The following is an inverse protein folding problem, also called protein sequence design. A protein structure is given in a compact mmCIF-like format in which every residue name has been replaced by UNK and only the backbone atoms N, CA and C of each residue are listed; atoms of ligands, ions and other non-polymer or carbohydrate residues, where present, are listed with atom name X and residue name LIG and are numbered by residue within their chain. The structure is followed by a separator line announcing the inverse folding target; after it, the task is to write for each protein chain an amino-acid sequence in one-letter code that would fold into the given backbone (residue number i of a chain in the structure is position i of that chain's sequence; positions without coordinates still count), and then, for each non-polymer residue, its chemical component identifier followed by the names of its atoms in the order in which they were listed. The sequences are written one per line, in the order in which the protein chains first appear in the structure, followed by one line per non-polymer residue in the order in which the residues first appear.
data_IF_117489438990
#
_entry.id   IF_117489438990
#
_cell.length_a   1.000
_cell.length_b   1.000
_cell.length_c   1.000
_cell.angle_alpha   90.00
_cell.angle_beta   90.00
_cell.angle_gamma   90.00
#
_symmetry.space_group_name_H-M   'P 1'
#
loop_
_entity.id
_entity.type
_entity.pdbx_description
1 polymer ?
#
# COMPACT_ATOMS: atom_id res chain seq x y z
N UNK A 1 -22.68 69.81 18.90
CA UNK A 1 -23.62 68.81 18.29
C UNK A 1 -22.69 67.44 18.15
N UNK A 2 -22.80 66.81 18.83
CA UNK A 2 -21.75 65.38 19.02
C UNK A 2 -21.86 64.36 17.71
N UNK A 3 -21.33 64.11 17.00
CA UNK A 3 -21.33 62.69 16.37
C UNK A 3 -21.00 61.50 17.10
N UNK A 4 -22.42 60.75 17.21
CA UNK A 4 -22.37 59.70 17.92
C UNK A 4 -21.62 58.68 16.67
N UNK A 5 -20.47 58.06 17.38
CA UNK A 5 -19.68 56.80 16.32
C UNK A 5 -20.61 55.29 16.87
N UNK A 6 -21.80 54.82 15.93
CA UNK A 6 -22.35 53.86 16.57
C UNK A 6 -21.06 52.39 15.69
N UNK A 7 -20.18 51.67 16.84
CA UNK A 7 -19.68 50.80 16.86
C UNK A 7 -20.52 49.52 16.54
N UNK A 8 -20.58 49.03 15.61
CA UNK A 8 -21.83 47.75 14.68
C UNK A 8 -20.68 46.80 15.84
N UNK A 9 -21.21 46.31 16.46
CA UNK A 9 -20.30 44.83 17.04
C UNK A 9 -20.65 43.82 16.37
N UNK A 10 -19.58 43.12 15.04
CA UNK A 10 -20.18 42.43 14.49
C UNK A 10 -19.37 40.97 15.59
N UNK A 11 -20.27 40.18 15.89
CA UNK A 11 -19.82 38.95 16.51
C UNK A 11 -19.47 37.85 15.57
N UNK A 12 -17.81 37.98 15.95
CA UNK A 12 -16.74 37.05 15.27
C UNK A 12 -17.40 35.30 16.05
N UNK A 13 -18.11 34.79 15.31
CA UNK A 13 -18.73 33.72 15.91
C UNK A 13 -17.85 32.66 14.68
N UNK A 14 -16.97 32.67 14.29
CA UNK A 14 -15.54 32.24 13.58
C UNK A 14 -14.68 31.03 14.05
N UNK A 15 -15.00 29.87 14.80
CA UNK A 15 -14.09 28.99 15.44
C UNK A 15 -14.82 27.89 16.28
N UNK A 16 -16.15 28.48 16.96
CA UNK A 16 -17.09 26.90 17.81
C UNK A 16 -16.86 25.78 17.47
N UNK A 17 -17.07 25.29 16.01
CA UNK A 17 -17.11 24.60 15.73
C UNK A 17 -15.95 23.53 15.15
N UNK A 18 -14.70 24.75 14.78
CA UNK A 18 -13.79 24.26 14.03
C UNK A 18 -13.67 22.79 14.24
N UNK A 19 -13.15 22.21 15.20
CA UNK A 19 -12.63 20.89 15.50
C UNK A 19 -13.27 19.95 14.73
N UNK A 20 -14.56 20.47 14.75
CA UNK A 20 -15.25 19.69 14.35
C UNK A 20 -15.54 19.70 12.37
N UNK A 21 -15.45 20.80 11.93
CA UNK A 21 -15.24 20.82 10.33
C UNK A 21 -13.98 20.56 10.11
N UNK A 22 -12.71 20.86 10.74
CA UNK A 22 -11.52 20.66 10.02
C UNK A 22 -11.11 19.08 9.72
N UNK A 23 -12.10 18.44 10.70
CA UNK A 23 -12.03 16.67 10.69
C UNK A 23 -13.47 16.38 9.64
N UNK A 24 -13.37 17.54 8.70
CA UNK A 24 -14.39 17.06 7.66
C UNK A 24 -16.14 16.74 8.40
N UNK A 25 -16.42 16.93 9.11
CA UNK A 25 -17.73 16.71 10.17
C UNK A 25 -18.40 17.54 10.19
N UNK A 26 -19.71 17.86 10.50
CA UNK A 26 -20.50 18.31 11.04
C UNK A 26 -21.05 18.12 12.36
N UNK A 27 -21.37 19.13 13.10
CA UNK A 27 -21.82 19.14 14.58
C UNK A 27 -22.75 19.30 14.46
N UNK A 28 -23.94 18.20 15.16
CA UNK A 28 -25.13 17.88 15.33
C UNK A 28 -25.79 17.06 16.96
N UNK A 29 -27.01 17.14 17.03
CA UNK A 29 -27.17 16.49 18.23
C UNK A 29 -27.10 14.68 17.80
N UNK A 30 -26.81 14.43 19.14
CA UNK A 30 -26.63 12.71 18.67
C UNK A 30 -27.93 11.89 18.58
N UNK A 31 -28.92 12.69 18.79
CA UNK A 31 -30.45 12.30 18.49
C UNK A 31 -30.36 12.28 16.96
N UNK A 32 -29.40 13.13 16.49
CA UNK A 32 -29.81 12.86 15.08
C UNK A 32 -28.64 11.75 14.28
N UNK A 33 -29.57 11.29 12.93
CA UNK A 33 -29.17 10.11 12.21
C UNK A 33 -27.74 10.58 11.56
N UNK A 34 -26.70 9.88 11.78
CA UNK A 34 -25.00 10.21 11.43
C UNK A 34 -24.73 9.09 9.88
N UNK A 35 -24.65 9.47 8.91
CA UNK A 35 -23.84 8.71 7.89
C UNK A 35 -22.80 7.94 8.12
N UNK A 36 -22.20 8.84 9.38
CA UNK A 36 -20.94 7.35 10.16
C UNK A 36 -20.83 7.13 11.08
N UNK A 37 -19.59 7.76 12.16
CA UNK A 37 -20.10 7.82 13.56
C UNK A 37 -19.43 9.39 14.38
N UNK A 38 -20.34 9.15 15.82
CA UNK A 38 -20.07 10.50 16.12
C UNK A 38 -18.60 10.28 17.36
N UNK A 39 -17.64 11.77 16.96
CA UNK A 39 -16.79 11.88 17.86
C UNK A 39 -17.43 13.02 18.87
N UNK A 40 -16.52 13.00 20.13
CA UNK A 40 -17.26 13.68 20.82
C UNK A 40 -16.09 14.54 21.14
N UNK A 41 -16.77 15.88 21.97
CA UNK A 41 -15.07 16.88 22.21
C UNK A 41 -14.68 17.85 21.01
N UNK A 42 -15.86 17.69 20.16
CA UNK A 42 -15.07 18.09 18.80
C UNK A 42 -16.04 19.54 18.61
N UNK A 43 -16.86 19.54 19.35
CA UNK A 43 -18.42 20.55 19.15
C UNK A 43 -17.93 21.49 20.04
N UNK A 44 -18.52 22.69 20.10
CA UNK A 44 -18.81 23.57 21.16
C UNK A 44 -20.42 23.15 21.82
N UNK A 45 -20.55 23.85 22.69
CA UNK A 45 -21.97 23.77 23.43
C UNK A 45 -22.24 22.13 23.74
N UNK A 46 -23.35 22.66 24.27
CA UNK A 46 -23.93 20.83 25.06
C UNK A 46 -23.23 19.58 24.51
N UNK A 47 -23.29 18.56 25.94
CA UNK A 47 -22.52 17.12 25.59
C UNK A 47 -23.11 16.48 24.52
N UNK A 48 -24.65 16.66 23.81
CA UNK A 48 -25.46 15.81 23.60
C UNK A 48 -24.58 16.26 21.96
N UNK A 49 -24.60 17.71 21.82
CA UNK A 49 -23.75 18.01 20.17
C UNK A 49 -22.64 17.53 20.02
N UNK A 50 -22.34 16.02 18.87
CA UNK A 50 -21.08 15.65 18.77
C UNK A 50 -21.01 15.82 17.51
N UNK A 51 -19.58 15.81 17.24
CA UNK A 51 -19.16 15.67 15.18
C UNK A 51 -19.63 14.27 14.66
N UNK A 52 -20.79 14.57 13.64
CA UNK A 52 -20.88 13.40 13.13
C UNK A 52 -20.08 13.84 11.36
N UNK A 53 -19.11 12.37 11.97
CA UNK A 53 -18.12 12.16 10.81
C UNK A 53 -18.67 11.21 9.91
N UNK A 54 -19.05 11.69 8.27
CA UNK A 54 -18.91 10.61 7.38
C UNK A 54 -18.10 9.62 7.56
N UNK A 55 -18.41 8.31 7.07
CA UNK A 55 -17.91 6.91 7.46
C UNK A 55 -16.98 6.58 6.56
N UNK A 56 -16.11 7.61 5.35
CA UNK A 56 -15.06 7.29 4.27
C UNK A 56 -14.44 8.61 4.81
N UNK A 57 -14.53 9.24 5.80
CA UNK A 57 -14.13 10.91 6.14
C UNK A 57 -12.99 10.93 5.77
N UNK A 58 -11.68 9.60 6.28
CA UNK A 58 -10.59 9.65 6.53
C UNK A 58 -9.55 9.27 5.41
N UNK A 59 -10.52 8.47 4.30
CA UNK A 59 -10.45 8.49 2.50
C UNK A 59 -10.43 9.85 2.07
N UNK A 60 -11.65 10.69 1.91
CA UNK A 60 -12.09 11.76 1.59
C UNK A 60 -10.69 13.00 2.14
N UNK A 61 -10.30 12.86 2.95
CA UNK A 61 -9.41 13.67 3.38
C UNK A 61 -8.23 13.82 2.75
N UNK A 62 -7.80 12.02 2.12
CA UNK A 62 -6.73 12.58 1.61
C UNK A 62 -7.13 12.55 -0.14
N UNK A 63 -8.06 13.09 -0.27
CA UNK A 63 -8.70 13.48 -1.53
C UNK A 63 -9.05 11.69 -2.70
N UNK A 64 -9.55 11.32 -1.43
CA UNK A 64 -9.54 9.69 -2.73
C UNK A 64 -11.04 9.13 -2.35
N UNK A 65 -11.13 8.26 -3.04
CA UNK A 65 -12.55 7.18 -2.64
C UNK A 65 -12.46 6.03 -2.85
N UNK A 66 -13.59 5.49 -1.97
CA UNK A 66 -13.34 4.30 -1.31
C UNK A 66 -13.96 3.45 -2.49
N UNK A 67 -13.97 2.79 -3.12
CA UNK A 67 -14.13 1.66 -4.13
C UNK A 67 -13.71 -0.05 -3.84
N UNK A 68 -14.34 -1.16 -3.92
CA UNK A 68 -13.66 -2.47 -4.10
C UNK A 68 -12.66 -2.16 -4.65
N UNK A 69 -11.58 -2.95 -3.78
CA UNK A 69 -10.20 -2.99 -4.18
C UNK A 69 -9.91 -4.23 -5.43
N UNK A 70 -10.96 -4.73 -6.57
CA UNK A 70 -10.92 -5.11 -7.15
C UNK A 70 -11.31 -3.76 -8.65
N UNK A 71 -11.66 -3.18 -8.36
CA UNK A 71 -11.67 -2.08 -8.89
C UNK A 71 -10.25 -1.43 -9.62
N UNK A 72 -10.18 -0.47 -10.50
CA UNK A 72 -8.86 -0.25 -10.99
C UNK A 72 -9.09 1.03 -10.01
N UNK A 73 -7.71 1.50 -9.70
CA UNK A 73 -7.79 2.71 -8.94
C UNK A 73 -7.07 4.01 -10.04
N UNK A 74 -7.45 4.38 -10.71
CA UNK A 74 -7.37 4.85 -12.04
C UNK A 74 -5.92 6.08 -11.59
N UNK A 75 -4.72 6.51 -12.31
CA UNK A 75 -3.86 7.25 -11.54
C UNK A 75 -3.60 7.52 -9.98
N UNK A 76 -3.52 6.66 -9.33
CA UNK A 76 -3.86 6.58 -7.95
C UNK A 76 -3.22 5.47 -6.80
N UNK A 77 -3.75 5.16 -6.03
CA UNK A 77 -3.50 3.79 -5.41
C UNK A 77 -4.01 3.52 -4.22
N UNK A 78 -4.07 1.97 -3.65
CA UNK A 78 -5.00 2.25 -2.54
C UNK A 78 -4.59 1.58 -1.45
N UNK A 79 -4.83 2.80 0.12
CA UNK A 79 -4.29 2.70 0.91
C UNK A 79 -5.56 2.31 1.63
N UNK A 80 -5.11 1.45 3.02
CA UNK A 80 -6.09 0.02 3.71
C UNK A 80 -6.61 1.07 4.98
N UNK A 81 -8.11 0.74 5.72
CA UNK A 81 -7.73 1.33 6.32
C UNK A 81 -8.43 2.60 7.07
N UNK A 82 -8.68 3.28 5.33
CA UNK A 82 -9.57 4.58 5.29
C UNK A 82 -10.55 4.67 4.94
N UNK A 83 -11.31 3.36 4.36
CA UNK A 83 -12.82 3.03 4.00
C UNK A 83 -13.81 2.01 5.45
N UNK A 84 -14.69 2.78 5.45
CA UNK A 84 -15.35 2.21 6.40
C UNK A 84 -15.88 0.79 5.52
N UNK A 85 -16.66 -0.12 6.01
CA UNK A 85 -17.43 -1.33 5.89
C UNK A 85 -16.66 -2.46 5.31
N UNK A 86 -16.21 -3.16 4.66
CA UNK A 86 -16.07 -4.38 4.31
C UNK A 86 -14.33 -4.27 3.38
N UNK A 87 -13.20 -5.12 4.64
CA UNK A 87 -12.24 -5.04 4.12
C UNK A 87 -11.76 -4.73 2.62
N UNK A 88 -12.23 -5.13 1.69
CA UNK A 88 -12.15 -5.17 -0.06
C UNK A 88 -12.12 -3.32 -0.60
N UNK A 89 -13.16 -2.94 0.82
CA UNK A 89 -13.47 -1.17 0.45
C UNK A 89 -12.27 -0.45 0.75
N UNK A 90 -11.43 -0.30 -0.29
CA UNK A 90 -10.21 0.44 0.09
C UNK A 90 -10.01 1.98 -0.71
N UNK A 91 -9.45 2.93 -0.04
CA UNK A 91 -9.19 4.09 -0.75
C UNK A 91 -8.23 4.46 -1.90
N UNK A 92 -9.11 4.27 -2.85
CA UNK A 92 -8.26 4.68 -3.97
C UNK A 92 -7.92 6.53 -3.94
N UNK A 93 -6.31 6.60 -3.59
CA UNK A 93 -5.60 7.88 -3.62
C UNK A 93 -5.47 8.45 -5.03
N UNK A 94 -6.02 9.75 -4.93
CA UNK A 94 -4.80 10.39 -6.49
C UNK A 94 -3.80 11.08 -6.29
N UNK A 95 -2.94 10.53 -6.12
CA UNK A 95 -1.45 11.09 -6.26
C UNK A 95 -0.61 10.69 -6.25
N UNK A 96 0.03 11.75 -7.66
CA UNK A 96 1.45 11.39 -8.12
C UNK A 96 2.34 10.87 -7.11
N UNK A 97 2.14 9.71 -6.74
CA UNK A 97 2.86 8.99 -6.95
C UNK A 97 3.97 9.05 -8.33
N UNK A 98 5.43 9.36 -8.20
CA UNK A 98 5.86 8.74 -9.80
C UNK A 98 6.39 7.71 -9.44
N UNK A 99 5.23 7.21 -10.19
CA UNK A 99 5.06 5.47 -10.76
C UNK A 99 6.51 5.16 -10.95
N UNK A 100 6.59 3.60 -10.94
CA UNK A 100 8.20 2.76 -11.43
C UNK A 100 8.41 3.61 -12.69
N UNK A 101 9.45 3.44 -13.03
CA UNK A 101 9.94 3.73 -14.39
C UNK A 101 9.13 3.11 -15.72
N UNK A 102 9.14 2.96 -16.65
CA UNK A 102 7.63 2.51 -17.71
C UNK A 102 8.57 0.91 -17.97
N UNK A 103 10.25 1.24 -18.11
CA UNK A 103 10.66 -0.31 -17.96
C UNK A 103 10.44 -1.12 -16.97
N UNK A 104 10.22 -0.52 -15.37
CA UNK A 104 9.86 -1.44 -14.65
C UNK A 104 7.98 -1.63 -14.81
N UNK A 105 7.45 -0.95 -15.05
CA UNK A 105 5.83 -1.13 -15.60
C UNK A 105 5.71 -1.85 -16.75
N UNK A 106 6.59 -2.18 -17.73
CA UNK A 106 6.31 -2.82 -18.60
C UNK A 106 6.77 -4.49 -18.26
N UNK A 107 8.08 -4.57 -17.74
CA UNK A 107 8.26 -6.14 -17.08
C UNK A 107 6.96 -6.22 -16.24
N UNK A 108 7.13 -5.79 -15.40
CA UNK A 108 5.79 -6.20 -14.10
C UNK A 108 4.67 -6.89 -15.31
N UNK A 109 4.01 -5.89 -15.92
CA UNK A 109 3.12 -6.57 -17.08
C UNK A 109 3.18 -7.44 -18.21
N UNK A 110 4.35 -7.28 -18.35
CA UNK A 110 4.79 -9.01 -18.44
C UNK A 110 4.63 -10.20 -17.99
N UNK A 111 5.12 -10.52 -16.72
CA UNK A 111 5.13 -11.24 -15.40
C UNK A 111 3.52 -11.46 -14.97
N UNK A 112 2.59 -10.25 -14.65
CA UNK A 112 1.69 -10.08 -14.30
C UNK A 112 0.20 -11.27 -15.26
N UNK A 113 0.79 -10.73 -16.57
CA UNK A 113 -0.59 -11.08 -17.81
C UNK A 113 0.27 -13.20 -18.48
N UNK A 114 1.14 -13.49 -17.51
CA UNK A 114 1.86 -14.77 -17.88
C UNK A 114 0.88 -15.71 -17.50
N UNK A 115 0.48 -16.80 -18.51
CA UNK A 115 0.16 -17.66 -17.52
C UNK A 115 0.67 -19.01 -16.98
N UNK A 116 2.20 -18.71 -17.75
CA UNK A 116 3.31 -19.42 -16.70
C UNK A 116 3.84 -18.48 -15.44
N UNK A 117 2.94 -17.59 -14.95
CA UNK A 117 3.43 -17.38 -13.22
C UNK A 117 1.67 -16.96 -12.06
N UNK A 118 1.98 -17.69 -11.31
CA UNK A 118 1.31 -17.92 -10.41
C UNK A 118 1.90 -17.23 -9.22
N UNK A 119 1.14 -15.92 -8.76
CA UNK A 119 1.69 -15.17 -7.98
C UNK A 119 0.32 -15.46 -6.88
N UNK A 120 0.73 -15.39 -5.28
CA UNK A 120 -0.02 -15.96 -4.23
C UNK A 120 -0.58 -14.46 -4.07
N UNK A 121 -1.94 -14.67 -3.47
CA UNK A 121 -3.05 -13.87 -2.82
C UNK A 121 -3.09 -13.85 -1.27
N UNK A 122 -2.09 -14.15 -0.85
CA UNK A 122 -2.19 -14.61 0.61
C UNK A 122 -0.62 -14.69 0.98
N UNK A 123 -0.65 -14.04 2.43
CA UNK A 123 0.50 -14.42 3.06
C UNK A 123 1.47 -15.80 3.74
N UNK A 124 2.10 -16.61 3.66
CA UNK A 124 2.62 -17.31 4.71
C UNK A 124 1.99 -17.32 6.16
N UNK A 125 1.90 -16.15 6.43
CA UNK A 125 1.56 -15.77 8.04
C UNK A 125 0.00 -15.69 8.28
N UNK A 126 -0.51 -15.98 7.52
CA UNK A 126 -2.02 -15.35 7.72
C UNK A 126 -2.54 -14.64 7.56
N UNK A 127 -1.63 -12.97 7.85
CA UNK A 127 -1.99 -11.46 7.84
C UNK A 127 -2.49 -11.25 6.24
N UNK A 128 -3.46 -11.00 6.11
CA UNK A 128 -4.28 -10.30 5.19
C UNK A 128 -4.31 -8.86 4.74
N UNK A 129 -3.23 -8.47 4.77
CA UNK A 129 -2.81 -6.64 4.27
C UNK A 129 -3.17 -6.94 2.53
N UNK A 130 -3.04 -6.20 1.17
CA UNK A 130 -3.02 -6.03 -0.23
C UNK A 130 -1.64 -5.89 -0.34
N UNK A 131 -0.34 -6.42 0.54
CA UNK A 131 1.33 -6.41 -0.09
C UNK A 131 1.09 -7.99 -0.28
N UNK A 132 0.27 -8.70 -0.61
CA UNK A 132 0.47 -10.10 -1.84
C UNK A 132 1.16 -9.83 -2.83
N UNK A 133 2.34 -10.97 -3.69
CA UNK A 133 2.56 -10.70 -4.96
C UNK A 133 2.02 -10.75 -6.08
N UNK A 134 0.75 -11.35 -5.73
CA UNK A 134 -0.30 -10.91 -6.97
C UNK A 134 -0.70 -9.11 -7.07
N UNK A 135 -0.52 -8.88 -5.80
CA UNK A 135 -1.13 -7.20 -6.06
C UNK A 135 -0.49 -6.35 -6.19
N UNK A 136 0.87 -6.71 -5.63
CA UNK A 136 2.43 -5.85 -6.24
C UNK A 136 2.30 -6.11 -7.54
N UNK A 137 2.70 -7.20 -8.16
CA UNK A 137 2.57 -7.17 -9.68
C UNK A 137 1.47 -6.64 -10.53
N UNK A 138 0.16 -6.70 -9.77
CA UNK A 138 -0.59 -5.89 -10.66
C UNK A 138 -1.34 -4.33 -10.56
N UNK A 139 -0.42 -3.64 -9.45
CA UNK A 139 -0.15 -2.27 -8.97
C UNK A 139 0.77 -2.16 -9.99
N UNK A 140 2.06 -2.86 -10.19
CA UNK A 140 2.88 -2.20 -10.94
C UNK A 140 2.85 -2.08 -12.23
N UNK A 141 1.99 -3.17 -12.60
CA UNK A 141 2.08 -3.18 -14.30
C UNK A 141 0.79 -2.03 -14.06
N UNK A 142 -0.32 -1.85 -13.68
CA UNK A 142 -0.71 -0.44 -13.71
C UNK A 142 0.01 0.76 -13.38
N UNK A 143 1.41 0.72 -13.12
CA UNK A 143 2.27 2.02 -13.57
C UNK A 143 1.92 2.78 -12.08
N UNK A 144 1.74 2.09 -11.50
CA UNK A 144 2.23 2.02 -9.02
C UNK A 144 2.91 1.41 -9.12
N UNK A 145 3.28 1.55 -7.50
CA UNK A 145 4.37 1.15 -6.74
C UNK A 145 3.74 -0.18 -5.68
N UNK A 146 4.62 -1.43 -5.45
CA UNK A 146 4.60 -2.39 -5.07
C UNK A 146 4.26 -2.16 -3.46
N UNK A 147 3.11 -2.82 -2.70
CA UNK A 147 3.02 -2.21 -1.38
C UNK A 147 3.63 -3.52 -0.69
N UNK A 148 4.45 -2.98 0.60
CA UNK A 148 4.52 -3.30 1.30
C UNK A 148 3.99 -3.39 2.92
N UNK A 149 3.74 -4.43 3.69
CA UNK A 149 3.01 -4.95 5.02
C UNK A 149 3.42 -3.85 5.56
N UNK A 150 2.29 -3.73 6.61
CA UNK A 150 2.39 -2.80 8.03
C UNK A 150 2.06 -3.67 9.12
N UNK A 151 2.86 -4.51 9.62
CA UNK A 151 2.46 -5.02 11.20
C UNK A 151 3.67 -5.24 11.35
N UNK A 152 3.92 -5.50 13.29
CA UNK A 152 4.94 -5.74 14.06
C UNK A 152 5.20 -7.46 13.91
N UNK A 153 6.46 -7.98 13.66
CA UNK A 153 6.78 -9.03 13.50
C UNK A 153 8.46 -9.89 14.35
N UNK A 154 8.45 -10.78 14.34
CA UNK A 154 9.49 -10.82 15.81
C UNK A 154 10.79 -10.07 15.48
N UNK A 155 11.17 -9.42 15.92
CA UNK A 155 12.62 -8.88 16.07
C UNK A 155 12.29 -7.27 15.28
N UNK A 156 11.15 -7.21 14.71
CA UNK A 156 10.85 -6.06 13.59
C UNK A 156 9.27 -5.53 13.46
N UNK A 157 9.53 -4.78 12.46
CA UNK A 157 8.10 -4.13 11.60
C UNK A 157 8.15 -4.17 10.52
N UNK A 158 7.46 -4.53 9.97
CA UNK A 158 6.99 -4.37 7.85
C UNK A 158 6.82 -3.08 7.76
N UNK A 159 7.82 -2.32 7.31
CA UNK A 159 7.52 -0.86 7.37
C UNK A 159 6.63 0.23 6.73
N UNK A 160 5.74 -0.69 6.20
CA UNK A 160 4.59 -0.02 5.46
C UNK A 160 4.73 0.37 4.27
N UNK A 161 3.78 1.08 3.44
CA UNK A 161 3.67 2.17 2.64
C UNK A 161 4.40 1.16 1.38
N UNK A 162 4.86 2.07 0.08
CA UNK A 162 5.26 1.65 -1.40
C UNK A 162 6.74 1.33 -1.97
N UNK A 163 7.28 0.61 -2.41
CA UNK A 163 8.11 0.22 -3.13
C UNK A 163 8.24 -0.05 -4.61
N UNK A 164 9.44 0.11 -5.38
CA UNK A 164 9.61 -0.14 -6.50
C UNK A 164 10.20 -1.19 -6.81
N UNK A 165 9.79 -2.38 -7.40
CA UNK A 165 10.41 -3.72 -7.59
C UNK A 165 11.43 -3.56 -8.47
N UNK A 166 12.94 -3.87 -8.49
CA UNK A 166 13.91 -3.24 -9.42
C UNK A 166 13.76 -3.88 -10.79
N UNK A 167 14.44 -3.27 -11.63
CA UNK A 167 14.44 -3.65 -13.27
C UNK A 167 15.16 -5.03 -13.47
N UNK A 168 16.07 -4.96 -12.48
CA UNK A 168 17.08 -6.51 -11.88
C UNK A 168 16.07 -7.68 -11.51
N UNK A 169 15.45 -7.92 -10.74
CA UNK A 169 14.30 -8.36 -9.93
C UNK A 169 13.21 -8.61 -11.07
N UNK A 170 12.64 -8.07 -11.68
CA UNK A 170 11.90 -7.90 -12.77
C UNK A 170 12.08 -8.98 -14.01
N UNK A 171 13.77 -8.38 -14.66
CA UNK A 171 14.10 -9.30 -15.54
C UNK A 171 14.47 -11.02 -15.12
N UNK A 172 14.61 -10.79 -13.96
CA UNK A 172 14.99 -12.31 -13.41
C UNK A 172 13.81 -13.33 -13.53
N UNK A 173 12.50 -12.85 -13.09
CA UNK A 173 11.51 -13.08 -13.10
C UNK A 173 10.89 -13.46 -14.44
N UNK A 174 10.62 -12.58 -15.24
CA UNK A 174 10.50 -12.63 -17.07
C UNK A 174 11.71 -14.23 -17.13
N UNK A 175 12.68 -14.34 -17.56
CA UNK A 175 13.43 -14.99 -17.69
C UNK A 175 12.97 -16.31 -17.07
N UNK A 176 12.55 -16.21 -16.16
CA UNK A 176 12.17 -17.61 -15.09
C UNK A 176 10.90 -18.13 -15.68
N UNK A 177 10.04 -17.19 -16.23
CA UNK A 177 8.67 -17.33 -16.21
C UNK A 177 8.79 -18.30 -18.14
N UNK A 178 9.59 -17.66 -18.84
CA UNK A 178 10.39 -17.83 -20.42
C UNK A 178 10.36 -19.63 -20.54
N UNK A 179 11.51 -19.95 -19.16
CA UNK A 179 11.85 -21.62 -19.17
C UNK A 179 10.36 -22.26 -18.62
N UNK A 180 9.51 -21.90 -18.19
CA UNK A 180 8.03 -22.45 -17.30
C UNK A 180 7.61 -22.00 -16.24
N UNK A 181 6.92 -22.86 -15.76
CA UNK A 181 6.07 -22.09 -14.58
C UNK A 181 6.94 -22.12 -13.28
N UNK A 182 6.58 -20.95 -12.86
CA UNK A 182 7.27 -20.22 -11.26
C UNK A 182 6.15 -19.42 -10.39
N UNK A 183 5.94 -19.70 -9.76
CA UNK A 183 5.23 -19.90 -8.29
C UNK A 183 6.02 -18.64 -7.41
N UNK A 184 5.71 -17.58 -7.41
CA UNK A 184 5.72 -16.57 -6.52
C UNK A 184 5.13 -16.46 -5.28
N UNK A 185 6.49 -16.73 -3.80
CA UNK A 185 5.51 -16.92 -2.80
C UNK A 185 5.55 -15.79 -2.32
N UNK A 186 6.84 -14.36 -1.95
CA UNK A 186 6.73 -13.28 -2.01
C UNK A 186 7.74 -12.38 -2.73
N UNK A 187 6.98 -11.15 -2.51
CA UNK A 187 7.80 -9.34 -3.40
C UNK A 187 8.26 -8.68 -2.57
N UNK A 188 7.27 -7.70 -2.06
CA UNK A 188 7.97 -6.59 -1.56
C UNK A 188 6.80 -6.01 0.14
N UNK A 189 5.67 -7.82 0.44
CA UNK A 189 5.20 -7.32 1.62
C UNK A 189 5.32 -8.59 2.53
N UNK A 190 4.96 -9.08 3.65
CA UNK A 190 5.15 -9.90 4.42
C UNK A 190 6.10 -9.26 5.43
N UNK A 191 6.43 -10.16 6.62
CA UNK A 191 7.60 -10.04 7.30
C UNK A 191 8.60 -10.65 6.67
N UNK A 192 9.83 -9.52 7.07
CA UNK A 192 11.07 -10.39 6.72
C UNK A 192 11.78 -9.39 8.17
N UNK A 193 13.49 -9.46 8.27
CA UNK A 193 14.11 -9.11 9.14
C UNK A 193 14.71 -7.63 8.43
N UNK A 194 14.71 -6.44 10.04
CA UNK A 194 14.54 -5.17 9.13
C UNK A 194 15.53 -4.60 8.12
N UNK A 195 16.40 -5.22 7.75
CA UNK A 195 17.11 -4.87 6.79
C UNK A 195 16.81 -5.27 5.15
N UNK A 196 15.87 -6.55 5.52
CA UNK A 196 15.41 -7.56 4.25
C UNK A 196 15.47 -6.68 2.65
N UNK A 197 15.66 -7.18 2.15
CA UNK A 197 15.86 -7.07 0.66
C UNK A 197 14.53 -6.95 -0.17
N UNK A 198 13.14 -7.55 0.36
CA UNK A 198 12.05 -7.45 -0.17
C UNK A 198 11.43 -5.64 0.34
N UNK A 199 11.82 -5.44 1.06
CA UNK A 199 10.88 -4.27 2.14
C UNK A 199 12.33 -2.90 1.00
N UNK A 200 12.92 -3.36 0.30
CA UNK A 200 13.69 -2.27 -0.78
C UNK A 200 13.41 -2.70 -2.23
N UNK A 201 12.56 -3.53 -2.62
CA UNK A 201 11.96 -4.31 -3.71
C UNK A 201 12.97 -4.86 -4.95
N UNK A 202 13.93 -5.68 -4.13
CA UNK A 202 15.55 -6.44 -4.78
C UNK A 202 15.01 -7.69 -4.00
N UNK A 203 14.21 -8.58 -3.99
CA UNK A 203 14.10 -9.80 -3.52
C UNK A 203 12.48 -9.99 -3.90
N UNK A 204 12.89 -11.30 -4.13
CA UNK A 204 11.67 -12.77 -4.38
C UNK A 204 11.85 -13.65 -3.87
N UNK A 205 10.98 -14.50 -3.01
CA UNK A 205 10.83 -16.19 -2.86
C UNK A 205 10.18 -16.76 -3.27
N UNK A 206 10.29 -17.28 -3.98
CA UNK A 206 9.95 -18.48 -4.96
C UNK A 206 9.60 -19.56 -4.43
N UNK A 207 8.90 -19.96 -4.73
CA UNK A 207 8.10 -21.92 -4.09
C UNK A 207 9.56 -22.94 -4.67
N UNK A 208 9.57 -23.86 -3.53
CA UNK A 208 10.49 -24.54 -3.71
C UNK A 208 10.09 -25.80 -4.47
N UNK A 209 10.50 -26.04 -5.59
CA UNK A 209 10.16 -27.03 -6.71
C UNK A 209 11.35 -27.52 -7.77
N UNK A 210 10.60 -28.36 -8.91
CA UNK A 210 11.74 -28.90 -9.28
C UNK A 210 12.36 -28.13 -10.24
N UNK A 211 12.30 -27.08 -10.50
CA UNK A 211 13.35 -25.65 -10.75
C UNK A 211 13.84 -24.66 -9.83
N UNK A 212 14.56 -25.24 -8.66
CA UNK A 212 14.68 -24.50 -7.86
C UNK A 212 16.40 -24.29 -7.93
N UNK A 213 17.13 -25.98 -8.61
CA UNK A 213 18.44 -25.19 -8.96
C UNK A 213 18.71 -24.85 -9.97
N UNK A 214 17.64 -24.47 -11.15
CA UNK A 214 17.55 -23.41 -11.98
C UNK A 214 17.35 -21.70 -11.54
N UNK A 215 16.36 -21.69 -10.67
CA UNK A 215 16.18 -20.26 -9.77
C UNK A 215 17.48 -19.82 -9.47
N UNK A 216 18.56 -21.08 -8.51
CA UNK A 216 19.48 -20.36 -7.81
C UNK A 216 20.96 -19.91 -8.96
N UNK A 217 20.94 -20.70 -10.05
CA UNK A 217 21.80 -20.63 -10.87
C UNK A 217 21.52 -19.61 -12.26
N UNK A 218 20.55 -19.19 -12.07
CA UNK A 218 20.12 -18.04 -13.02
C UNK A 218 20.12 -16.79 -12.08
N UNK A 219 19.56 -16.98 -10.78
CA UNK A 219 20.12 -15.74 -9.55
C UNK A 219 21.58 -15.47 -9.37
N UNK A 220 22.05 -16.16 -9.53
CA UNK A 220 23.51 -15.89 -9.50
C UNK A 220 24.22 -15.33 -11.01
N UNK A 221 24.06 -16.18 -12.30
CA UNK A 221 23.97 -15.63 -13.21
C UNK A 221 23.82 -14.06 -13.73
N UNK A 222 22.82 -13.51 -13.00
CA UNK A 222 21.97 -12.08 -13.17
C UNK A 222 22.58 -11.52 -12.15
N UNK A 223 24.14 -11.63 -11.23
CA UNK A 223 24.77 -11.07 -10.55
C UNK A 223 23.70 -11.01 -9.10
N UNK A 224 22.19 -11.78 -8.76
CA UNK A 224 21.99 -11.55 -7.81
C UNK A 224 22.69 -12.67 -6.66
N UNK A 225 21.79 -12.90 -5.28
CA UNK A 225 22.19 -14.03 -4.37
C UNK A 225 21.13 -14.82 -4.24
N UNK A 226 21.53 -15.77 -4.70
CA UNK A 226 20.20 -16.79 -4.63
C UNK A 226 20.76 -18.12 -3.13
N UNK A 227 19.55 -18.05 -2.43
CA UNK A 227 19.48 -19.17 -1.14
C UNK A 227 18.40 -20.18 -1.13
N UNK A 228 18.47 -21.52 -0.97
CA UNK A 228 17.68 -22.35 -0.45
C UNK A 228 17.07 -22.20 1.10
N UNK A 229 16.22 -21.97 1.30
CA UNK A 229 15.51 -21.37 2.63
C UNK A 229 14.49 -23.05 2.56
N UNK A 230 14.56 -23.91 2.50
CA UNK A 230 13.91 -25.41 2.55
C UNK A 230 12.44 -25.07 1.88
N UNK A 231 11.85 -24.36 2.19
CA UNK A 231 10.46 -24.09 1.87
C UNK A 231 10.29 -23.17 0.83
N UNK A 232 11.26 -22.34 0.58
CA UNK A 232 10.88 -21.46 -0.75
C UNK A 232 12.74 -21.04 -1.32
N UNK A 233 12.74 -20.55 -2.59
CA UNK A 233 13.83 -20.39 -3.32
C UNK A 233 13.68 -18.98 -2.67
N UNK A 234 15.23 -18.11 -2.02
CA UNK A 234 15.21 -17.08 -2.14
C UNK A 234 16.25 -16.37 -2.72
N UNK A 235 15.78 -15.05 -3.83
CA UNK A 235 16.83 -14.30 -4.59
C UNK A 235 16.81 -12.74 -4.34
N UNK A 236 17.98 -12.21 -3.98
CA UNK A 236 17.94 -10.99 -4.21
C UNK A 236 18.82 -10.06 -4.70
N UNK A 237 18.69 -8.93 -5.25
CA UNK A 237 19.37 -8.30 -6.23
C UNK A 237 20.53 -6.93 -5.27
N UNK A 238 21.11 -6.52 -5.69
CA UNK A 238 22.13 -5.07 -4.75
C UNK A 238 21.94 -3.89 -5.88
N UNK A 239 21.68 -2.66 -5.11
CA UNK A 239 21.79 -1.67 -5.87
C UNK A 239 23.40 -1.34 -6.60
N UNK A 240 23.62 -2.04 -6.00
CA UNK A 240 25.87 -1.65 -6.84
C UNK A 240 26.21 -3.28 -6.19
N UNK A 241 27.46 -3.32 -7.32
CA UNK A 241 27.88 -4.82 -7.35
C UNK A 241 28.22 -4.99 -5.32
N UNK A 242 27.74 -6.74 -5.85
CA UNK A 242 28.17 -7.19 -4.72
C UNK A 242 28.99 -6.77 -3.57
N UNK A 243 29.46 -6.56 -2.51
CA UNK A 243 30.48 -6.30 -1.82
C UNK A 243 31.63 -7.86 -1.99
N UNK A 244 31.57 -8.96 -1.95
CA UNK A 244 31.95 -10.15 -2.35
C UNK A 244 32.52 -10.83 -3.51
N UNK A 245 32.27 -9.81 -4.86
CA UNK A 245 32.72 -9.79 -6.19
C UNK A 245 33.12 -10.97 -7.23
N UNK A 246 31.87 -11.73 -6.86
CA UNK A 246 31.46 -13.40 -7.35
C UNK A 246 30.31 -12.77 -8.76
#
# INVERSE_FOLDING_TARGET
MWFILVCALIPLSLGADSGCTNTGGSCQTDTSACSGHYQSGLCSGAANRRCCVGADHRCTSQQGHCQADSATCSGGHYVSGLCSGASNRRCCVSGSASGCSSTQKALACEIFNSANVQAFKAHPSGVHDNAFPYNNLRDMCHGLKASRSSYACNGCHAPGGQVCLSTGLLKYLVDLKNHGKVIINELAGACHTCTSRHYSGLAVDLHNDARSAEYLHKCTAMGGWGQNEGNHIHCQFYDAPHPNGF
#
